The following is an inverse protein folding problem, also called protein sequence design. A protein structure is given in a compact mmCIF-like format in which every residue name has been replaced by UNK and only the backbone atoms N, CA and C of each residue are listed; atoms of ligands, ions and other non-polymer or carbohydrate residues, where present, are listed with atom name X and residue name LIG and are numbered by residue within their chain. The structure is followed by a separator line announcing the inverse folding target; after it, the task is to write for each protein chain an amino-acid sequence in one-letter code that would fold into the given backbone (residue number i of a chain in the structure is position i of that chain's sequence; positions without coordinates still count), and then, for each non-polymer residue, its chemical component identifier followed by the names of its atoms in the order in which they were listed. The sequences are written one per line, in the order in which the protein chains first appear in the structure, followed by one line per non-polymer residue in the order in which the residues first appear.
data_IF_708304233134
#
_entry.id   IF_708304233134
#
_cell.length_a   1.000
_cell.length_b   1.000
_cell.length_c   1.000
_cell.angle_alpha   90.00
_cell.angle_beta   90.00
_cell.angle_gamma   90.00
#
_symmetry.space_group_name_H-M   'P 1'
#
loop_
_entity.id
_entity.type
_entity.pdbx_description
1 polymer ?
#
# COMPACT_ATOMS: atom_id res chain seq x y z
N UNK A 1 -31.88 16.05 -8.51
CA UNK A 1 -31.46 16.07 -7.90
C UNK A 1 -31.05 16.45 -7.14
N UNK A 2 -30.94 16.43 -7.52
CA UNK A 2 -30.66 16.55 -7.02
C UNK A 2 -30.10 16.92 -6.44
N UNK A 3 -29.39 17.41 -6.56
CA UNK A 3 -28.23 16.74 -6.08
C UNK A 3 -28.48 17.82 -4.60
N UNK A 4 -28.20 17.49 -4.22
CA UNK A 4 -27.80 17.97 -3.93
C UNK A 4 -27.68 17.97 -2.60
N UNK A 5 -27.45 17.83 -2.07
CA UNK A 5 -27.30 17.67 -1.59
C UNK A 5 -27.25 17.25 0.10
N UNK A 6 -27.72 16.80 -0.07
CA UNK A 6 -27.32 16.62 1.17
C UNK A 6 -27.24 16.03 1.66
N UNK A 7 -27.12 16.26 1.54
CA UNK A 7 -27.00 15.96 2.57
C UNK A 7 -27.39 16.05 3.07
N UNK A 8 -27.37 15.86 2.74
CA UNK A 8 -28.00 16.16 3.01
C UNK A 8 -28.55 16.46 3.70
N UNK A 9 -28.40 16.40 3.59
CA UNK A 9 -29.31 17.22 2.85
C UNK A 9 -29.92 17.36 2.85
N UNK A 10 -29.96 18.12 2.24
CA UNK A 10 -30.34 18.78 1.32
C UNK A 10 -31.40 17.26 0.26
N UNK A 11 -32.08 17.02 -0.07
CA UNK A 11 -33.04 15.93 -0.41
C UNK A 11 -32.20 15.73 -1.63
N UNK A 12 -30.69 14.82 -1.78
CA UNK A 12 -30.09 14.08 -2.24
C UNK A 12 -30.59 13.14 -1.74
N UNK A 13 -30.59 11.96 -2.30
CA UNK A 13 -30.44 10.74 -2.47
C UNK A 13 -28.99 10.52 -2.06
N UNK A 14 -28.40 9.35 -1.26
CA UNK A 14 -27.43 8.74 -0.34
C UNK A 14 -26.80 7.93 -1.56
N UNK A 15 -25.48 8.10 -2.66
CA UNK A 15 -24.80 7.20 -2.76
C UNK A 15 -25.07 5.95 -2.80
N UNK A 16 -25.05 5.11 -3.14
CA UNK A 16 -24.78 3.32 -2.70
C UNK A 16 -24.01 2.72 -3.29
N UNK A 17 -23.06 2.49 -3.28
CA UNK A 17 -22.17 1.43 -4.28
C UNK A 17 -22.74 -0.24 -4.13
N UNK A 18 -22.99 -0.28 -5.68
CA UNK A 18 -23.44 -1.93 -5.87
C UNK A 18 -22.19 -2.58 -5.30
N UNK A 19 -22.81 -4.31 -5.48
CA UNK A 19 -21.89 -5.34 -5.40
C UNK A 19 -20.58 -5.27 -6.39
N UNK A 20 -21.22 -4.70 -7.88
CA UNK A 20 -20.12 -5.05 -8.58
C UNK A 20 -19.38 -3.58 -8.78
N UNK A 21 -19.22 -2.42 -8.01
CA UNK A 21 -18.96 -1.23 -8.21
C UNK A 21 -17.81 -1.82 -6.97
N UNK A 22 -18.10 -2.00 -5.96
CA UNK A 22 -17.33 -2.96 -4.38
C UNK A 22 -16.18 -3.70 -5.17
N UNK A 23 -16.54 -4.52 -5.97
CA UNK A 23 -15.54 -5.15 -6.36
C UNK A 23 -14.70 -4.37 -7.54
N UNK A 24 -14.97 -3.64 -8.34
CA UNK A 24 -14.80 -3.03 -9.01
C UNK A 24 -13.55 -1.88 -7.95
N UNK A 25 -13.73 -1.11 -7.46
CA UNK A 25 -13.28 -0.58 -6.21
C UNK A 25 -12.14 -1.00 -5.61
N UNK A 26 -11.95 -2.22 -5.48
CA UNK A 26 -11.18 -3.19 -4.84
C UNK A 26 -10.09 -3.16 -5.91
N UNK A 27 -10.16 -3.29 -6.92
CA UNK A 27 -9.50 -3.95 -8.35
C UNK A 27 -8.75 -2.50 -8.65
N UNK A 28 -9.31 -1.04 -8.40
CA UNK A 28 -8.73 -0.03 -8.69
C UNK A 28 -7.78 -0.01 -7.63
N UNK A 29 -8.32 -0.14 -6.40
CA UNK A 29 -7.14 0.42 -5.04
C UNK A 29 -6.17 -0.37 -5.06
N UNK A 30 -5.94 -1.05 -5.99
CA UNK A 30 -4.28 -1.53 -5.73
C UNK A 30 -3.57 -0.59 -7.09
N UNK A 31 -3.96 0.33 -7.38
CA UNK A 31 -2.93 1.17 -8.58
C UNK A 31 -3.65 2.51 -8.53
N UNK A 32 -5.00 3.01 -7.84
CA UNK A 32 -5.07 4.05 -7.47
C UNK A 32 -5.02 4.85 -6.08
N UNK A 33 -4.68 6.13 -5.83
CA UNK A 33 -5.54 6.32 -4.74
C UNK A 33 -6.33 6.74 -4.24
N UNK A 34 -7.05 6.90 -3.42
CA UNK A 34 -8.08 7.53 -3.02
C UNK A 34 -9.13 8.37 -3.70
N UNK A 35 -7.97 9.53 -3.90
CA UNK A 35 -9.00 10.73 -4.73
C UNK A 35 -8.95 10.00 -6.15
N UNK A 36 -7.91 9.21 -6.37
CA UNK A 36 -8.22 8.70 -8.03
C UNK A 36 -9.16 7.94 -8.48
N UNK A 37 -9.53 6.81 -7.46
CA UNK A 37 -10.93 6.34 -7.42
C UNK A 37 -11.94 7.20 -7.05
N UNK A 38 -11.88 8.48 -6.58
CA UNK A 38 -13.49 9.02 -6.10
C UNK A 38 -13.13 9.75 -7.30
N UNK A 39 -12.15 10.04 -7.70
CA UNK A 39 -12.52 10.60 -9.41
C UNK A 39 -12.88 9.81 -10.58
N UNK A 40 -12.81 8.37 -10.39
CA UNK A 40 -12.85 7.26 -11.31
C UNK A 40 -14.70 7.52 -10.96
N UNK A 41 -15.15 7.51 -10.08
CA UNK A 41 -16.66 6.96 -9.71
C UNK A 41 -17.31 8.79 -9.80
N UNK A 42 -16.74 9.61 -10.23
CA UNK A 42 -17.49 11.05 -10.55
C UNK A 42 -18.16 11.34 -9.43
N UNK A 43 -17.00 11.04 -8.25
CA UNK A 43 -17.22 11.56 -6.90
C UNK A 43 -16.22 12.22 -6.19
N UNK A 44 -16.62 12.26 -4.63
CA UNK A 44 -15.55 13.78 -4.80
C UNK A 44 -14.99 12.89 -3.24
N UNK A 45 -13.41 12.48 -3.04
CA UNK A 45 -12.95 12.27 -1.93
C UNK A 45 -13.71 12.12 -0.82
N UNK A 46 -13.67 13.45 -0.52
CA UNK A 46 -15.32 13.00 0.86
C UNK A 46 -16.45 12.42 0.80
N UNK A 47 -16.89 12.49 -0.14
CA UNK A 47 -17.70 11.35 -0.32
C UNK A 47 -17.58 9.87 -0.29
N UNK A 48 -16.83 9.78 -0.87
CA UNK A 48 -16.02 8.48 -0.66
C UNK A 48 -15.96 7.33 0.21
N UNK A 49 -15.45 8.70 1.25
CA UNK A 49 -14.76 8.67 2.62
C UNK A 49 -16.44 8.50 3.42
N UNK A 50 -17.71 9.41 2.99
CA UNK A 50 -18.69 9.20 3.86
C UNK A 50 -19.29 7.83 3.10
N UNK A 51 -19.44 7.51 2.03
CA UNK A 51 -19.58 6.05 1.71
C UNK A 51 -19.00 4.52 2.41
N UNK A 52 -17.53 5.08 2.81
CA UNK A 52 -17.00 4.31 3.28
C UNK A 52 -17.35 4.01 4.77
N UNK A 53 -18.21 4.92 5.75
CA UNK A 53 -18.54 4.98 7.18
C UNK A 53 -20.00 4.56 6.75
N UNK A 54 -20.83 4.69 5.87
CA UNK A 54 -22.04 3.80 5.12
C UNK A 54 -21.92 2.58 4.82
N UNK A 55 -21.59 2.02 4.11
CA UNK A 55 -21.00 1.11 3.70
C UNK A 55 -19.61 0.40 4.17
N UNK A 56 -18.96 -0.35 5.23
CA UNK A 56 -17.95 -0.70 5.75
C UNK A 56 -17.07 -1.93 5.04
N UNK A 57 -18.35 -2.23 4.33
CA UNK A 57 -17.38 -3.16 2.95
C UNK A 57 -16.82 -2.50 1.55
N UNK A 58 -16.89 -1.17 1.45
CA UNK A 58 -16.61 -0.27 0.34
C UNK A 58 -14.77 0.26 1.31
N UNK A 59 -15.27 0.34 2.54
CA UNK A 59 -13.49 0.75 3.27
C UNK A 59 -13.12 -0.81 3.05
N UNK A 60 -13.58 -2.00 3.55
CA UNK A 60 -12.57 -3.32 3.35
C UNK A 60 -12.30 -3.42 1.72
N UNK A 61 -13.32 -3.52 0.89
CA UNK A 61 -12.61 -3.28 -0.40
C UNK A 61 -11.14 -2.96 -0.68
N UNK A 62 -11.50 -1.33 -0.07
CA UNK A 62 -10.23 -0.47 -0.63
C UNK A 62 -8.63 -1.07 0.08
N UNK A 63 -8.91 -1.27 1.21
CA UNK A 63 -7.73 -1.91 2.03
C UNK A 63 -7.60 -3.19 1.60
N UNK A 64 -8.29 -4.37 1.19
CA UNK A 64 -7.84 -5.27 0.62
C UNK A 64 -7.24 -5.36 -0.69
N UNK A 65 -7.65 -4.41 -1.66
CA UNK A 65 -7.31 -4.03 -2.87
C UNK A 65 -5.85 -3.70 -3.14
N UNK A 66 -5.34 -2.95 -1.74
CA UNK A 66 -4.33 -2.14 -1.71
C UNK A 66 -3.44 -3.03 -0.75
N UNK A 67 -3.63 -4.06 0.20
CA UNK A 67 -2.80 -4.86 0.69
C UNK A 67 -2.45 -6.18 -0.43
N UNK A 68 -2.99 -6.51 -1.07
CA UNK A 68 -2.85 -7.29 -2.12
C UNK A 68 -1.97 -6.53 -3.03
N UNK A 69 -2.08 -5.95 -3.43
CA UNK A 69 -1.39 -5.28 -4.40
C UNK A 69 0.60 -5.15 -3.56
N UNK A 70 0.22 -4.28 -2.56
CA UNK A 70 1.73 -4.41 -1.23
C UNK A 70 2.36 -5.65 -1.45
N UNK A 71 1.55 -6.84 -1.07
CA UNK A 71 1.84 -8.16 -0.83
C UNK A 71 2.40 -8.27 -1.81
N UNK A 72 2.39 -8.49 -3.51
CA UNK A 72 2.66 -8.89 -4.35
C UNK A 72 3.80 -7.94 -4.65
N UNK A 73 3.90 -6.45 -4.52
CA UNK A 73 5.57 -6.24 -5.11
C UNK A 73 6.51 -6.40 -3.71
N UNK A 74 5.76 -6.79 -2.14
CA UNK A 74 6.79 -7.23 -1.48
C UNK A 74 7.31 -8.42 -1.49
N UNK A 75 6.60 -9.37 -2.37
CA UNK A 75 6.97 -10.82 -3.00
C UNK A 75 8.37 -10.51 -4.06
N UNK A 76 8.13 -9.54 -4.95
CA UNK A 76 8.37 -9.08 -5.90
C UNK A 76 10.28 -8.78 -5.51
N UNK A 77 9.60 -7.74 -4.37
CA UNK A 77 10.97 -7.24 -3.82
C UNK A 77 11.77 -8.08 -2.92
N UNK A 78 11.79 -9.29 -2.59
CA UNK A 78 12.22 -9.96 -1.39
C UNK A 78 12.95 -10.95 -2.44
N UNK A 79 12.33 -11.89 -3.55
CA UNK A 79 12.78 -12.47 -4.73
C UNK A 79 13.99 -11.38 -5.49
N UNK A 80 13.48 -10.61 -5.58
CA UNK A 80 14.77 -9.76 -6.51
C UNK A 80 16.01 -9.54 -5.63
N UNK A 81 15.82 -8.90 -3.97
CA UNK A 81 16.76 -9.10 -3.18
C UNK A 81 17.38 -10.33 -3.18
N UNK A 82 16.85 -11.54 -3.27
CA UNK A 82 17.32 -12.49 -2.19
C UNK A 82 18.36 -12.99 -3.73
N UNK A 83 18.00 -12.74 -5.14
CA UNK A 83 18.80 -12.46 -6.29
C UNK A 83 20.15 -12.21 -6.56
N UNK A 84 20.13 -11.41 -5.59
CA UNK A 84 21.44 -10.49 -5.23
C UNK A 84 21.18 -8.85 -5.86
N UNK A 85 20.04 -8.06 -6.25
CA UNK A 85 20.09 -7.25 -7.01
C UNK A 85 20.39 -6.34 -5.37
N UNK A 86 21.27 -4.59 -5.43
CA UNK A 86 21.82 -4.43 -4.24
C UNK A 86 20.77 -3.28 -3.71
N UNK A 87 19.87 -2.79 -4.67
CA UNK A 87 19.06 -1.88 -4.42
C UNK A 87 18.00 -2.12 -3.78
N UNK A 88 17.27 -3.79 -4.24
CA UNK A 88 16.10 -3.93 -3.90
C UNK A 88 16.70 -4.77 -2.21
N UNK A 89 18.08 -4.95 -2.06
CA UNK A 89 18.15 -5.50 -0.59
C UNK A 89 18.61 -3.89 0.33
N UNK A 90 18.56 -3.00 -0.08
CA UNK A 90 19.12 -1.56 0.13
C UNK A 90 17.77 -1.29 0.70
N UNK A 91 16.53 -1.52 -0.04
CA UNK A 91 15.60 -0.79 0.11
C UNK A 91 14.54 -1.36 0.89
N UNK A 92 14.86 -2.87 0.95
CA UNK A 92 14.01 -3.95 2.05
C UNK A 92 14.48 -3.39 3.19
N UNK A 93 16.09 -3.58 3.87
CA UNK A 93 16.44 -3.07 4.89
C UNK A 93 16.29 -1.87 5.47
N UNK A 94 15.82 -0.87 4.84
CA UNK A 94 15.53 0.54 5.05
C UNK A 94 13.90 0.57 5.81
N UNK A 95 13.33 -0.51 4.54
CA UNK A 95 11.69 -0.23 4.83
C UNK A 95 11.24 -0.81 5.77
N UNK A 96 11.83 -2.73 6.03
CA UNK A 96 11.17 -3.64 6.88
C UNK A 96 12.34 -4.15 8.10
N UNK A 97 13.38 -3.39 7.31
CA UNK A 97 14.73 -3.50 8.85
C UNK A 97 15.12 -2.60 9.86
N UNK A 98 14.63 -1.67 9.58
CA UNK A 98 14.79 -0.74 10.02
C UNK A 98 16.21 -0.32 9.96
N UNK A 99 16.41 -0.18 9.06
CA UNK A 99 17.89 0.63 8.96
C UNK A 99 17.67 1.67 8.34
N UNK A 100 18.38 2.89 8.81
CA UNK A 100 18.20 3.99 8.57
C UNK A 100 19.55 4.93 7.85
N UNK A 101 19.45 5.49 6.59
CA UNK A 101 20.14 5.75 5.73
C UNK A 101 20.84 7.15 6.74
N UNK A 102 20.14 8.36 6.81
CA UNK A 102 20.20 9.55 7.18
C UNK A 102 21.08 9.88 8.65
N UNK A 103 21.21 8.30 9.24
CA UNK A 103 21.74 8.54 10.43
C UNK A 103 23.46 7.96 10.12
N UNK A 104 24.21 9.04 10.27
CA UNK A 104 26.30 8.89 10.58
C UNK A 104 26.44 7.49 11.10
N UNK A 105 25.68 7.26 12.22
CA UNK A 105 26.59 5.92 13.17
C UNK A 105 25.65 5.10 12.31
N UNK A 106 24.58 5.31 11.45
CA UNK A 106 23.87 3.67 10.98
C UNK A 106 25.07 2.91 9.73
N UNK A 107 25.69 4.31 9.31
CA UNK A 107 26.24 4.09 7.74
C UNK A 107 27.89 3.21 8.14
N UNK A 108 28.06 3.42 9.70
CA UNK A 108 29.23 2.57 9.95
C UNK A 108 29.45 1.26 10.48
N UNK A 109 27.56 0.98 10.84
CA UNK A 109 27.42 -0.03 10.77
C UNK A 109 27.85 -1.29 9.31
N UNK A 110 28.86 -1.84 9.53
CA UNK A 110 28.79 -2.41 8.27
C UNK A 110 28.91 -3.67 8.45
N UNK A 111 29.02 -3.87 8.10
CA UNK A 111 28.34 -3.97 7.58
C UNK A 111 28.57 -5.31 7.59
N UNK A 112 27.89 -5.35 7.53
CA UNK A 112 27.89 -6.27 7.31
C UNK A 112 28.33 -7.27 6.73
N UNK A 113 28.66 -7.74 6.80
CA UNK A 113 29.63 -8.25 6.41
C UNK A 113 28.99 -9.69 7.06
N UNK A 114 28.54 -9.13 7.03
CA UNK A 114 27.89 -10.33 6.74
C UNK A 114 27.86 -11.37 6.57
N UNK A 115 27.70 -10.57 5.99
CA UNK A 115 27.81 -11.53 5.83
C UNK A 115 27.28 -13.02 5.41
N UNK A 116 27.20 -12.60 5.22
CA UNK A 116 27.09 -13.40 5.09
C UNK A 116 27.70 -13.81 5.05
N UNK A 117 27.89 -14.26 4.44
CA UNK A 117 28.65 -15.11 4.23
C UNK A 117 28.04 -15.68 4.40
N UNK A 118 28.22 -15.91 4.20
CA UNK A 118 28.06 -16.58 3.72
C UNK A 118 28.07 -17.52 4.03
N UNK A 119 28.77 -17.42 4.38
CA UNK A 119 29.09 -18.27 4.21
C UNK A 119 28.60 -18.24 5.09
N UNK A 120 28.79 -18.13 5.00
CA UNK A 120 28.57 -18.09 5.56
C UNK A 120 28.81 -17.96 6.15
N UNK A 121 28.73 -18.31 6.30
CA UNK A 121 28.78 -18.33 6.65
C UNK A 121 28.96 -18.25 7.13
N UNK A 122 29.66 -18.45 6.95
CA UNK A 122 29.96 -18.99 7.34
C UNK A 122 30.26 -18.30 8.17
N UNK A 123 30.70 -18.48 7.87
CA UNK A 123 31.97 -18.67 8.53
C UNK A 123 32.38 -18.50 8.56
N UNK A 124 32.95 -18.43 8.57
CA UNK A 124 33.18 -17.80 8.80
C UNK A 124 33.85 -17.81 8.75
N UNK A 125 33.58 -17.59 8.97
CA UNK A 125 34.29 -17.38 8.59
C UNK A 125 34.58 -16.73 8.88
N UNK A 126 35.09 -16.51 8.44
CA UNK A 126 35.41 -16.60 8.63
C UNK A 126 35.15 -16.79 9.38
#
# INVERSE_FOLDING_TARGET
MKKGNQGDGGGKPLIVFTSKQVIELEALAAVLTKAQIADFFDITEKTLRAIEQRQPEVFTAYKKGRVKQISSMGTNLVKLATDGNVAANIFYLKTQGGWKEDQPEAQEIPPINIVLDSRAINPSSE
#
